data_IF_639030795338
#
_entry.id   IF_639030795338
#
_cell.length_a   1.000
_cell.length_b   1.000
_cell.length_c   1.000
_cell.angle_alpha   90.00
_cell.angle_beta   90.00
_cell.angle_gamma   90.00
#
_symmetry.space_group_name_H-M   'P 1'
#
loop_
_entity.id
_entity.type
_entity.pdbx_description
1 polymer ?
#
# COMPACT_ATOMS: atom_id res chain seq x y z
N UNK A 1 0.79 -1.26 24.05
CA UNK A 1 1.85 -0.41 23.60
C UNK A 1 1.86 0.35 22.64
N UNK A 2 2.41 1.69 22.23
CA UNK A 2 2.12 2.40 21.10
C UNK A 2 2.86 1.91 20.23
N UNK A 3 2.80 1.32 18.99
CA UNK A 3 3.05 1.08 17.85
C UNK A 3 3.43 1.71 17.01
N UNK A 4 4.39 2.69 16.73
CA UNK A 4 4.54 3.58 15.91
C UNK A 4 5.15 3.36 14.05
N UNK A 5 6.26 3.29 14.18
CA UNK A 5 7.54 3.12 13.50
C UNK A 5 8.25 1.84 13.75
N UNK A 6 8.97 1.07 13.01
CA UNK A 6 9.99 0.29 13.16
C UNK A 6 11.04 0.26 12.14
N UNK A 7 12.28 0.81 12.71
CA UNK A 7 13.70 0.83 11.56
C UNK A 7 14.46 -0.45 11.94
N UNK A 8 14.35 -0.96 10.69
CA UNK A 8 15.28 -2.43 11.06
C UNK A 8 17.06 -2.15 10.61
N UNK A 9 17.37 -2.92 10.78
CA UNK A 9 18.83 -2.99 10.61
C UNK A 9 19.84 -2.43 9.49
N UNK A 10 19.06 -2.37 8.64
CA UNK A 10 20.05 -1.26 7.56
C UNK A 10 19.34 0.44 7.71
N UNK A 11 18.36 0.33 9.18
CA UNK A 11 17.74 1.82 8.78
C UNK A 11 16.91 2.38 7.90
N UNK A 12 16.34 1.09 7.10
CA UNK A 12 14.63 1.04 6.58
C UNK A 12 13.47 1.24 7.54
N UNK A 13 12.72 2.81 7.19
CA UNK A 13 11.31 2.63 8.03
C UNK A 13 10.25 2.03 7.51
N UNK A 14 9.50 0.97 8.10
CA UNK A 14 8.14 0.47 7.52
C UNK A 14 7.24 1.04 8.41
N UNK A 15 6.14 1.60 8.64
CA UNK A 15 5.29 1.56 9.74
C UNK A 15 4.16 0.04 9.52
N UNK A 16 4.13 0.29 10.89
CA UNK A 16 2.78 -0.73 11.26
C UNK A 16 1.58 -0.51 10.81
N UNK A 17 0.75 -1.58 10.17
CA UNK A 17 -0.56 -0.98 10.24
C UNK A 17 -1.63 -2.40 10.68
N UNK A 18 -2.48 -2.36 10.96
CA UNK A 18 -3.79 -2.74 11.20
C UNK A 18 -4.98 -2.67 10.75
N UNK A 19 -5.58 -3.80 9.79
CA UNK A 19 -6.78 -3.32 9.37
C UNK A 19 -7.65 -4.58 9.40
N UNK A 20 -8.86 -4.23 9.48
CA UNK A 20 -10.30 -5.61 10.10
C UNK A 20 -10.76 -5.96 8.22
N UNK A 21 -10.40 -7.38 7.87
CA UNK A 21 -11.30 -7.65 7.29
C UNK A 21 -12.84 -7.81 7.46
N UNK A 22 -13.35 -7.00 6.24
CA UNK A 22 -15.17 -6.53 5.92
C UNK A 22 -15.64 -7.80 6.44
N UNK A 23 -15.28 -8.97 5.85
CA UNK A 23 -16.70 -10.24 6.00
C UNK A 23 -16.41 -10.89 6.49
N UNK A 24 -15.16 -11.96 7.12
CA UNK A 24 -14.53 -12.91 8.34
C UNK A 24 -14.19 -12.30 9.45
N UNK A 25 -14.33 -10.83 9.87
CA UNK A 25 -14.12 -10.49 11.14
C UNK A 25 -12.25 -10.83 11.61
N UNK A 26 -12.02 -11.05 10.94
CA UNK A 26 -10.19 -10.95 11.06
C UNK A 26 -9.57 -9.70 10.96
N UNK A 27 -8.89 -9.63 11.88
CA UNK A 27 -7.80 -8.37 12.31
C UNK A 27 -6.38 -9.06 11.48
N UNK A 28 -5.95 -7.93 10.47
CA UNK A 28 -4.32 -8.33 10.09
C UNK A 28 -3.67 -7.22 10.79
N UNK A 29 -2.71 -7.52 10.52
CA UNK A 29 -1.79 -6.57 11.28
C UNK A 29 -0.38 -6.94 10.98
N UNK A 30 1.05 -5.69 11.02
CA UNK A 30 2.26 -6.09 10.49
C UNK A 30 2.83 -5.65 11.28
N UNK A 31 3.90 -6.87 11.66
CA UNK A 31 4.72 -6.20 13.18
C UNK A 31 6.14 -7.03 12.41
N UNK A 32 7.12 -6.40 12.71
CA UNK A 32 8.85 -6.95 13.15
C UNK A 32 9.13 -7.59 14.42
N UNK A 33 9.18 -9.05 14.01
CA UNK A 33 9.00 -10.37 14.81
C UNK A 33 10.99 -11.05 14.39
N UNK A 34 11.49 -11.01 15.28
CA UNK A 34 12.80 -12.30 14.96
C UNK A 34 13.12 -11.65 13.43
N UNK A 35 13.52 -10.54 13.18
CA UNK A 35 14.41 -10.00 12.54
C UNK A 35 13.55 -9.94 10.63
N UNK A 36 11.79 -10.50 10.98
CA UNK A 36 11.44 -10.13 9.98
C UNK A 36 10.09 -9.15 9.82
N UNK A 37 9.68 -8.65 9.08
CA UNK A 37 8.67 -8.16 9.02
C UNK A 37 7.33 -9.46 8.93
N UNK A 38 6.22 -9.60 9.81
CA UNK A 38 5.50 -10.40 9.17
C UNK A 38 4.07 -10.19 9.58
N UNK A 39 3.28 -10.65 8.54
CA UNK A 39 1.44 -9.91 7.95
C UNK A 39 0.80 -11.35 9.03
N UNK A 40 0.43 -10.57 10.14
CA UNK A 40 -0.32 -11.83 10.93
C UNK A 40 -1.89 -11.22 11.56
N UNK A 41 -2.69 -12.77 10.97
CA UNK A 41 -4.08 -12.85 10.82
C UNK A 41 -4.63 -12.93 12.23
N UNK A 42 -5.23 -12.26 13.09
CA UNK A 42 -5.82 -12.89 14.10
C UNK A 42 -7.78 -12.93 13.80
N UNK A 43 -8.46 -13.86 14.51
CA UNK A 43 -9.80 -14.45 14.47
C UNK A 43 -10.18 -13.34 15.36
N UNK A 44 -11.52 -13.35 15.27
CA UNK A 44 -12.75 -11.97 16.04
C UNK A 44 -12.37 -12.27 17.49
N UNK A 45 -11.95 -13.42 18.17
CA UNK A 45 -11.40 -13.30 19.13
C UNK A 45 -10.29 -13.21 19.91
N UNK A 46 -9.83 -12.85 19.00
CA UNK A 46 -8.04 -11.93 18.33
C UNK A 46 -7.16 -13.46 19.13
N UNK A 47 -7.29 -14.30 18.57
CA UNK A 47 -6.64 -15.81 18.91
C UNK A 47 -5.92 -15.79 17.31
N UNK A 48 -4.57 -16.29 17.38
CA UNK A 48 -3.67 -16.39 16.39
C UNK A 48 -4.52 -17.41 15.57
N UNK A 49 -4.83 -16.76 14.05
CA UNK A 49 -5.39 -17.28 13.13
C UNK A 49 -4.29 -18.11 11.94
N UNK A 50 -3.17 -17.07 11.21
CA UNK A 50 -2.11 -17.47 10.42
C UNK A 50 -1.07 -16.28 10.35
N UNK A 51 0.03 -16.49 9.44
CA UNK A 51 1.09 -15.60 9.07
C UNK A 51 1.40 -15.58 7.90
N UNK A 52 1.87 -14.66 7.73
CA UNK A 52 2.81 -14.40 6.43
C UNK A 52 4.22 -13.97 6.54
N UNK A 53 5.38 -14.20 6.36
CA UNK A 53 6.46 -13.97 7.38
C UNK A 53 7.51 -13.58 6.33
N UNK A 54 8.35 -12.30 5.96
CA UNK A 54 9.35 -12.44 5.07
C UNK A 54 10.31 -13.19 5.48
N UNK A 55 10.97 -13.84 4.12
CA UNK A 55 11.96 -15.00 4.19
C UNK A 55 13.57 -14.03 4.31
N UNK A 56 13.21 -13.03 4.23
CA UNK A 56 14.69 -12.33 4.80
C UNK A 56 14.49 -10.92 5.56
N UNK A 57 15.80 -10.21 6.23
CA UNK A 57 15.67 -9.30 7.33
C UNK A 57 14.67 -7.71 6.74
N UNK A 58 14.89 -7.86 5.02
CA UNK A 58 14.87 -6.67 4.75
C UNK A 58 13.47 -7.47 3.56
N UNK A 59 12.29 -8.11 4.05
CA UNK A 59 11.79 -8.69 3.30
C UNK A 59 9.77 -8.83 4.72
N UNK A 60 8.75 -8.17 3.42
CA UNK A 60 7.90 -8.61 4.17
C UNK A 60 6.54 -7.87 3.33
N UNK A 61 5.79 -7.61 3.78
CA UNK A 61 4.40 -6.67 3.26
C UNK A 61 4.91 -5.08 3.98
N UNK A 62 4.63 -4.32 2.97
CA UNK A 62 4.22 -3.15 2.98
C UNK A 62 3.03 -2.49 3.57
N UNK A 63 2.26 -2.88 2.53
CA UNK A 63 0.61 -2.15 2.90
C UNK A 63 -0.08 -3.40 2.56
N UNK A 64 -1.21 -3.49 2.73
CA UNK A 64 -2.62 -4.91 2.16
C UNK A 64 -3.79 -4.28 2.68
N UNK A 65 -5.03 -4.49 1.94
CA UNK A 65 -6.03 -3.82 1.46
C UNK A 65 -7.33 -4.46 1.52
N UNK A 66 -7.73 -5.44 2.62
CA UNK A 66 -8.83 -6.62 1.87
C UNK A 66 -10.30 -5.66 1.25
N UNK A 67 -9.71 -6.66 0.30
CA UNK A 67 -11.61 -6.84 -0.69
C UNK A 67 -12.72 -7.61 -0.53
N UNK A 68 -12.43 -8.70 0.40
CA UNK A 68 -13.50 -9.42 0.94
C UNK A 68 -12.99 -10.65 1.09
N UNK A 69 -13.39 -11.69 1.87
CA UNK A 69 -13.34 -12.64 1.60
C UNK A 69 -11.69 -13.33 1.87
N UNK A 70 -11.35 -13.87 0.98
CA UNK A 70 -9.74 -14.47 0.69
C UNK A 70 -9.04 -12.87 -0.37
N UNK A 71 -9.77 -11.96 -0.90
CA UNK A 71 -9.28 -11.57 -1.77
C UNK A 71 -8.57 -10.29 -1.08
N UNK A 72 -7.72 -10.19 -1.56
CA UNK A 72 -6.63 -8.79 -1.07
C UNK A 72 -5.86 -7.74 -1.99
N UNK A 73 -5.44 -6.54 -1.99
CA UNK A 73 -4.55 -5.89 -2.49
C UNK A 73 -3.95 -6.00 -1.88
N UNK A 74 -2.06 -6.03 -2.07
CA UNK A 74 -1.42 -5.71 -1.42
C UNK A 74 0.34 -5.44 -1.65
N UNK A 75 0.78 -4.62 -1.45
CA UNK A 75 2.30 -4.22 -1.89
C UNK A 75 3.29 -5.00 -0.98
N UNK A 76 4.30 -5.25 -1.16
CA UNK A 76 5.12 -6.05 -0.75
C UNK A 76 6.82 -5.85 -1.09
N UNK A 77 7.74 -5.58 -0.01
CA UNK A 77 9.37 -5.14 -0.25
C UNK A 77 9.96 -6.37 -0.33
N UNK A 78 11.17 -6.03 -0.76
CA UNK A 78 12.57 -7.01 -0.44
C UNK A 78 13.87 -6.07 -0.92
N UNK A 79 14.68 -6.86 -0.36
CA UNK A 79 15.57 -5.30 -0.06
C UNK A 79 15.24 -4.18 -0.28
N UNK A 80 15.89 -3.52 -1.68
CA UNK A 80 15.28 -2.06 -2.38
C UNK A 80 14.27 -2.34 -3.38
N UNK A 81 13.82 -3.44 -3.54
CA UNK A 81 12.45 -3.70 -4.67
C UNK A 81 10.98 -4.06 -4.18
N UNK A 82 9.85 -3.13 -4.47
CA UNK A 82 9.02 -2.90 -4.70
C UNK A 82 8.20 -3.99 -5.29
N UNK A 83 7.22 -5.30 -5.16
CA UNK A 83 6.09 -5.88 -5.64
C UNK A 83 4.79 -5.42 -5.27
N UNK A 84 4.13 -5.61 -6.31
CA UNK A 84 2.35 -5.49 -5.81
C UNK A 84 1.45 -6.55 -6.11
N UNK A 85 0.41 -6.63 -6.08
CA UNK A 85 -0.45 -7.73 -6.45
C UNK A 85 -1.32 -7.04 -6.04
N UNK A 86 -3.15 -6.63 -6.97
CA UNK A 86 -3.97 -6.03 -6.30
C UNK A 86 -4.92 -7.07 -6.23
N UNK A 87 -5.31 -8.29 -6.47
CA UNK A 87 -5.84 -8.94 -6.26
C UNK A 87 -5.63 -10.64 -5.81
N UNK A 88 -4.96 -10.27 -4.85
CA UNK A 88 -3.84 -11.77 -4.17
C UNK A 88 -5.09 -12.38 -3.08
N UNK A 89 -4.65 -13.95 -3.54
CA UNK A 89 -5.54 -14.43 -2.81
C UNK A 89 -5.07 -15.01 -1.58
N UNK A 90 -5.12 -14.58 0.05
CA UNK A 90 -4.37 -15.25 1.04
C UNK A 90 -5.43 -15.97 1.62
N UNK A 91 -4.89 -16.90 2.44
CA UNK A 91 -5.85 -17.59 3.32
C UNK A 91 -5.06 -16.72 4.95
N UNK A 92 -6.58 -16.54 5.55
CA UNK A 92 -5.95 -16.09 6.65
C UNK A 92 -5.51 -16.86 8.21
N UNK A 93 -5.75 -18.59 7.41
CA UNK A 93 -5.22 -19.48 8.99
C UNK A 93 -4.09 -20.18 7.79
N UNK A 94 -3.43 -19.59 6.94
CA UNK A 94 -2.26 -19.94 5.99
C UNK A 94 -0.97 -19.58 7.44
N UNK A 95 0.37 -20.37 7.30
CA UNK A 95 1.29 -20.27 8.05
C UNK A 95 2.69 -19.98 6.47
N UNK A 96 2.98 -19.15 5.95
CA UNK A 96 3.60 -19.44 4.50
C UNK A 96 4.54 -17.87 5.00
N UNK A 97 5.16 -17.75 3.46
CA UNK A 97 6.29 -16.69 3.43
C UNK A 97 5.49 -15.36 2.01
N UNK A 98 5.90 -14.55 2.67
CA UNK A 98 5.54 -13.47 1.78
C UNK A 98 5.92 -12.62 0.85
N UNK A 99 6.84 -13.77 0.56
CA UNK A 99 8.04 -13.74 -1.19
C UNK A 99 7.28 -14.63 -2.13
N UNK A 100 6.26 -15.57 -1.15
CA UNK A 100 5.78 -16.83 -2.00
C UNK A 100 4.49 -16.09 -2.71
N UNK A 101 4.05 -14.96 -2.42
CA UNK A 101 2.73 -14.50 -3.17
C UNK A 101 2.80 -14.05 -4.12
N UNK A 102 2.50 -14.59 -5.81
CA UNK A 102 2.43 -13.68 -6.71
C UNK A 102 2.51 -12.44 -6.99
N UNK A 103 3.42 -11.78 -6.94
CA UNK A 103 3.39 -10.06 -7.63
C UNK A 103 4.15 -9.46 -8.16
N UNK A 104 3.61 -8.47 -9.13
CA UNK A 104 4.63 -7.66 -10.12
C UNK A 104 5.47 -7.16 -9.48
N UNK A 105 6.94 -7.40 -9.82
CA UNK A 105 8.04 -6.14 -9.73
C UNK A 105 7.69 -4.75 -10.20
N UNK A 106 7.93 -3.94 -9.65
CA UNK A 106 7.85 -2.13 -9.85
C UNK A 106 9.16 -1.56 -9.51
N UNK A 107 9.74 -1.47 -10.32
CA UNK A 107 11.18 -1.37 -10.43
C UNK A 107 11.31 0.22 -9.87
N UNK A 108 10.26 0.54 -10.81
CA UNK A 108 10.16 2.39 -10.53
C UNK A 108 10.10 2.75 -8.69
N UNK A 109 9.83 1.93 -8.14
CA UNK A 109 8.95 2.69 -6.77
C UNK A 109 10.10 2.39 -5.82
N UNK A 110 9.93 3.44 -5.22
CA UNK A 110 10.98 3.67 -3.75
C UNK A 110 10.34 2.78 -3.00
N UNK A 111 11.24 1.88 -2.01
CA UNK A 111 10.99 0.59 -1.30
C UNK A 111 11.23 0.81 0.20
N UNK A 112 11.58 2.49 0.39
CA UNK A 112 11.83 3.06 1.81
C UNK A 112 10.42 3.86 2.03
N UNK A 113 9.65 4.47 0.90
CA UNK A 113 8.53 4.94 1.16
C UNK A 113 6.80 3.91 1.17
N UNK A 114 5.91 4.84 2.14
CA UNK A 114 5.02 3.83 1.98
C UNK A 114 4.30 3.80 1.15
N UNK A 115 3.86 2.41 0.67
CA UNK A 115 2.60 2.24 -0.29
C UNK A 115 1.05 2.59 0.37
N UNK A 116 0.28 3.49 -0.48
CA UNK A 116 -0.78 3.79 0.30
C UNK A 116 -1.71 2.89 -0.52
N UNK A 117 -2.57 1.82 0.12
CA UNK A 117 -3.82 1.50 -0.66
C UNK A 117 -5.29 1.82 0.10
N UNK A 118 -5.81 2.13 -1.03
CA UNK A 118 -7.35 2.48 -0.67
C UNK A 118 -8.51 1.66 -1.90
N UNK A 119 -9.50 1.54 -1.20
CA UNK A 119 -10.82 0.93 -2.18
C UNK A 119 -11.13 2.40 -2.45
N UNK A 120 -11.56 3.06 -3.90
CA UNK A 120 -12.24 3.75 -4.30
C UNK A 120 -13.06 3.86 -5.18
N UNK A 121 -14.56 4.56 -5.17
CA UNK A 121 -15.30 4.25 -6.55
C UNK A 121 -15.38 5.37 -7.86
N UNK A 122 -15.13 4.83 -8.54
CA UNK A 122 -15.21 5.44 -10.11
C UNK A 122 -16.27 5.27 -11.08
N UNK A 123 -17.14 6.16 -11.11
CA UNK A 123 -18.31 5.72 -11.93
C UNK A 123 -19.03 4.49 -11.71
N UNK A 124 -19.09 4.35 -10.33
CA UNK A 124 -20.03 2.93 -9.43
C UNK A 124 -19.06 1.70 -9.53
N UNK A 125 -17.97 1.66 -10.28
CA UNK A 125 -16.99 0.75 -9.98
C UNK A 125 -16.19 0.84 -9.31
N UNK A 126 -15.67 -0.39 -8.44
CA UNK A 126 -14.90 -0.12 -7.70
C UNK A 126 -13.41 -0.64 -7.82
N UNK A 127 -12.23 0.09 -7.83
CA UNK A 127 -10.67 0.01 -7.70
C UNK A 127 -9.66 -0.26 -6.00
N UNK A 128 -9.14 -0.78 -6.68
CA UNK A 128 -7.59 -0.60 -5.68
C UNK A 128 -6.77 0.44 -6.33
N UNK A 129 -6.68 1.48 -5.25
CA UNK A 129 -6.02 2.86 -5.46
C UNK A 129 -4.52 2.60 -5.19
N UNK A 130 -3.64 2.44 -5.29
CA UNK A 130 -2.50 3.04 -5.26
C UNK A 130 -1.60 3.61 -5.40
N UNK A 131 -1.20 4.88 -3.77
CA UNK A 131 0.03 5.46 -4.36
C UNK A 131 0.81 5.58 -3.88
N UNK A 132 2.28 5.03 -4.15
CA UNK A 132 3.27 5.18 -4.13
C UNK A 132 4.24 6.02 -4.61
N UNK A 133 5.42 6.56 -3.63
CA UNK A 133 6.34 7.01 -4.37
C UNK A 133 7.33 6.66 -5.13
N UNK A 134 7.78 7.10 -6.35
CA UNK A 134 9.12 7.16 -7.44
C UNK A 134 10.43 6.86 -6.90
N UNK A 135 11.60 6.42 -7.17
CA UNK A 135 13.04 6.28 -6.93
C UNK A 135 13.34 7.80 -7.77
N UNK A 136 12.22 8.47 -8.42
CA UNK A 136 12.91 9.71 -9.16
C UNK A 136 11.59 11.34 -7.87
N UNK A 137 11.31 10.39 -7.11
CA UNK A 137 10.58 11.14 -6.00
C UNK A 137 9.39 12.16 -6.49
N UNK A 138 8.68 11.11 -7.39
CA UNK A 138 7.60 11.54 -8.08
C UNK A 138 6.35 11.06 -7.42
N UNK A 139 5.01 11.36 -7.70
CA UNK A 139 4.24 10.23 -6.98
C UNK A 139 3.37 9.34 -8.13
N UNK A 140 3.10 8.41 -7.87
CA UNK A 140 2.54 7.27 -8.89
C UNK A 140 0.93 7.30 -8.39
N UNK A 141 -0.28 6.96 -9.20
CA UNK A 141 -1.39 6.77 -8.83
C UNK A 141 -1.44 5.67 -9.39
N UNK A 142 -1.45 4.63 -9.06
CA UNK A 142 -1.95 3.36 -10.15
C UNK A 142 -3.46 2.52 -9.42
N UNK A 143 -4.93 2.75 -10.47
CA UNK A 143 -5.73 2.29 -10.68
C UNK A 143 -5.91 0.66 -11.25
N UNK A 144 -6.38 -0.21 -9.50
CA UNK A 144 -6.44 -1.65 -10.62
C UNK A 144 -8.28 -1.98 -9.91
N UNK A 145 -8.74 -3.06 -11.22
CA UNK A 145 -10.41 -2.89 -10.64
C UNK A 145 -9.97 -3.58 -9.56
N UNK A 146 -11.23 -3.63 -8.55
CA UNK A 146 -10.97 -4.29 -7.46
C UNK A 146 -11.56 -5.84 -7.52
N UNK A 147 -9.99 -6.71 -6.93
CA UNK A 147 -10.03 -7.89 -6.91
C UNK A 147 -10.14 -8.87 -8.42
N UNK A 148 -8.58 -7.52 -8.96
CA UNK A 148 -7.87 -8.11 -10.44
C UNK A 148 -7.01 -7.81 -10.22
N UNK A 149 -5.99 -8.12 -10.62
CA UNK A 149 -4.53 -7.78 -11.12
C UNK A 149 -4.64 -6.77 -12.68
N UNK A 150 -5.72 -6.38 -13.29
CA UNK A 150 -5.67 -5.40 -14.15
C UNK A 150 -5.68 -4.56 -14.05
N UNK A 151 -4.53 -3.42 -14.76
CA UNK A 151 -4.32 -2.05 -14.58
C UNK A 151 -5.44 -1.08 -15.46
N UNK A 152 -5.86 -0.37 -14.81
CA UNK A 152 -6.99 -0.09 -15.45
C UNK A 152 -6.42 1.43 -15.77
N UNK A 153 -5.83 2.51 -15.18
CA UNK A 153 -5.16 3.45 -15.33
C UNK A 153 -4.18 3.56 -14.00
N UNK A 154 -3.43 4.46 -14.90
CA UNK A 154 -2.20 5.14 -13.75
C UNK A 154 -1.68 6.85 -14.39
N UNK A 155 -1.51 7.46 -13.31
CA UNK A 155 -0.75 8.88 -13.32
C UNK A 155 0.32 9.34 -12.74
N UNK A 156 1.22 9.89 -13.11
CA UNK A 156 2.60 10.30 -12.70
C UNK A 156 2.06 12.11 -12.48
N UNK A 157 2.18 12.23 -11.01
CA UNK A 157 2.06 13.54 -10.33
C UNK A 157 3.38 14.09 -9.43
N UNK A 158 3.92 15.28 -9.91
CA UNK A 158 4.45 16.07 -9.34
C UNK A 158 6.11 16.30 -9.81
N UNK A 159 6.18 17.02 -11.03
CA UNK A 159 7.22 17.40 -11.90
C UNK A 159 8.71 18.03 -11.33
N UNK A 160 8.45 19.23 -10.68
CA UNK A 160 9.29 20.17 -9.99
C UNK A 160 9.87 20.17 -8.78
N UNK A 161 9.10 19.53 -8.03
CA UNK A 161 9.76 19.11 -6.87
C UNK A 161 9.48 17.77 -5.56
N UNK A 162 10.33 17.00 -5.35
CA UNK A 162 10.21 16.00 -4.55
C UNK A 162 9.34 16.15 -3.58
N UNK A 163 8.90 14.59 -4.05
CA UNK A 163 7.00 14.47 -3.37
C UNK A 163 7.45 13.23 -2.74
N UNK A 164 6.49 12.74 -1.41
CA UNK A 164 6.26 11.74 -0.55
C UNK A 164 5.14 11.60 -0.38
N UNK A 165 4.42 10.56 -0.87
CA UNK A 165 3.33 9.83 -0.23
C UNK A 165 2.59 10.34 1.23
N UNK A 166 1.65 10.91 1.76
CA UNK A 166 0.99 10.93 2.86
C UNK A 166 -0.20 10.30 3.28
N UNK A 167 -1.22 10.38 2.51
CA UNK A 167 -2.41 10.32 2.22
C UNK A 167 -3.23 10.60 1.01
N UNK A 168 -4.21 9.86 0.88
CA UNK A 168 -5.57 10.40 -0.11
C UNK A 168 -6.75 10.17 0.06
N UNK A 169 -7.79 10.49 -0.20
CA UNK A 169 -9.12 10.65 -0.05
C UNK A 169 -10.10 10.82 -1.43
N UNK A 170 -11.13 10.50 -1.29
CA UNK A 170 -12.29 11.22 -2.25
C UNK A 170 -12.84 12.15 -2.26
N UNK A 171 -12.83 13.49 -2.44
CA UNK A 171 -13.91 14.48 -2.29
C UNK A 171 -15.13 14.08 -2.70
N UNK A 172 -15.77 15.07 -1.97
CA UNK A 172 -17.55 15.18 -1.91
C UNK A 172 -17.78 15.27 -3.66
N UNK A 173 -17.17 16.25 -4.22
CA UNK A 173 -17.12 16.40 -5.72
C UNK A 173 -16.61 15.18 -6.49
N UNK A 174 -16.14 14.11 -5.67
CA UNK A 174 -15.85 12.78 -7.14
C UNK A 174 -14.61 12.69 -7.05
N UNK A 175 -13.48 13.93 -6.88
CA UNK A 175 -12.30 13.96 -7.04
C UNK A 175 -11.44 13.07 -6.24
N UNK A 176 -10.32 13.41 -6.14
CA UNK A 176 -9.15 12.78 -5.29
C UNK A 176 -8.09 13.67 -5.00
N UNK A 177 -8.29 14.13 -3.57
CA UNK A 177 -7.31 14.77 -2.90
C UNK A 177 -5.87 13.90 -2.34
N UNK A 178 -4.77 14.36 -3.02
CA UNK A 178 -3.11 13.54 -2.08
C UNK A 178 -3.07 14.49 -1.39
N UNK A 179 -2.75 14.32 -0.31
CA UNK A 179 -1.97 14.43 0.89
C UNK A 179 -0.09 14.05 0.66
N UNK A 180 0.61 15.22 0.62
CA UNK A 180 2.21 14.94 0.29
C UNK A 180 2.81 15.99 1.11
N UNK A 181 4.16 15.20 1.20
CA UNK A 181 5.23 15.94 1.47
C UNK A 181 6.20 16.35 0.46
N UNK A 182 6.54 17.69 0.50
CA UNK A 182 7.40 18.57 -0.81
C UNK A 182 8.34 18.48 -0.09
N UNK A 183 9.80 18.57 -0.46
CA UNK A 183 10.79 19.06 0.15
C UNK A 183 11.46 19.85 -0.91
N UNK A 184 11.38 21.35 -0.37
CA UNK A 184 11.81 22.91 -1.11
C UNK A 184 12.99 22.47 -0.46
N UNK A 185 13.91 23.60 -1.56
CA UNK A 185 15.46 24.03 -1.44
C UNK A 185 16.22 22.83 -0.65
N UNK A 186 15.80 21.55 -1.29
CA UNK A 186 16.49 20.63 -1.00
C UNK A 186 16.39 20.02 0.77
N UNK A 187 15.88 20.69 1.36
CA UNK A 187 15.74 20.56 2.82
C UNK A 187 14.85 20.82 3.78
N UNK A 188 13.88 21.54 3.05
CA UNK A 188 13.05 22.00 3.89
C UNK A 188 11.47 21.08 3.27
N UNK A 189 10.87 20.39 4.48
CA UNK A 189 9.79 19.64 4.47
C UNK A 189 8.30 20.44 4.29
N UNK A 190 7.67 20.28 3.71
CA UNK A 190 6.16 21.02 3.70
C UNK A 190 5.24 19.97 3.34
N UNK A 191 4.28 20.36 3.88
CA UNK A 191 2.77 19.78 3.47
C UNK A 191 2.32 20.26 1.65
N UNK A 192 2.13 19.32 1.10
CA UNK A 192 1.52 19.79 0.17
C UNK A 192 0.18 19.05 -0.46
N UNK A 193 -0.65 19.67 -1.02
CA UNK A 193 -2.01 18.80 -1.77
C UNK A 193 -2.20 19.32 -3.29
N UNK A 194 -2.64 17.95 -3.84
CA UNK A 194 -2.43 17.94 -5.39
C UNK A 194 -4.27 17.16 -5.04
N UNK A 195 -5.04 17.79 -5.92
CA UNK A 195 -5.92 17.80 -6.29
C UNK A 195 -6.72 17.22 -7.64
N UNK A 196 -7.08 15.96 -8.22
CA UNK A 196 -7.38 15.68 -9.45
C UNK A 196 -8.57 15.67 -9.25
N UNK A 197 -9.51 16.20 -10.87
CA UNK A 197 -10.99 16.30 -10.64
C UNK A 197 -11.63 14.95 -10.62
N UNK A 198 -12.75 14.97 -10.86
CA UNK A 198 -13.76 13.56 -11.15
C UNK A 198 -13.52 13.48 -12.69
N UNK A 199 -13.15 14.72 -13.87
CA UNK A 199 -13.12 14.42 -14.98
C UNK A 199 -11.55 13.97 -15.29
N UNK A 200 -10.76 14.41 -14.50
CA UNK A 200 -9.90 13.58 -14.43
C UNK A 200 -9.36 12.11 -13.84
N UNK A 201 -9.78 11.45 -13.22
CA UNK A 201 -9.69 9.89 -12.72
C UNK A 201 -10.65 9.46 -13.21
N UNK A 202 -12.24 10.12 -14.12
CA UNK A 202 -12.79 9.04 -15.18
C UNK A 202 -12.14 9.11 -16.03
N UNK A 203 -10.86 10.26 -16.56
CA UNK A 203 -10.55 9.57 -18.00
C UNK A 203 -9.08 8.68 -17.55
N UNK A 204 -8.70 8.20 -16.91
CA UNK A 204 -7.62 7.18 -16.06
C UNK A 204 -8.19 6.01 -16.30
N UNK A 205 -9.91 5.33 -16.15
CA UNK A 205 -9.99 4.11 -16.13
C UNK A 205 -11.16 4.00 -17.45
N UNK A 206 -10.62 4.80 -18.78
CA UNK A 206 -11.39 4.92 -19.73
C UNK A 206 -11.08 3.52 -20.81
#
# INVERSE_FOLDING_TARGET
>A
EEVTEHVNYTGKRFPFFVSVTPEEDHIVFNGFNNYSFSTVFLDANLDFSGVYSGAAFDGGMSAILPLGADKFSLARFSFSDVYMNAGATLSPTAVDIAEGIPSEWKSELDAESPILIKNITINSTEYAAFLATTKSNQLTLMLYQAGSEELAGSKYLGDSVPLKACDFSITEDGGLMILTQATVMSSFNRIATIKLSKEELESLVQ
#
